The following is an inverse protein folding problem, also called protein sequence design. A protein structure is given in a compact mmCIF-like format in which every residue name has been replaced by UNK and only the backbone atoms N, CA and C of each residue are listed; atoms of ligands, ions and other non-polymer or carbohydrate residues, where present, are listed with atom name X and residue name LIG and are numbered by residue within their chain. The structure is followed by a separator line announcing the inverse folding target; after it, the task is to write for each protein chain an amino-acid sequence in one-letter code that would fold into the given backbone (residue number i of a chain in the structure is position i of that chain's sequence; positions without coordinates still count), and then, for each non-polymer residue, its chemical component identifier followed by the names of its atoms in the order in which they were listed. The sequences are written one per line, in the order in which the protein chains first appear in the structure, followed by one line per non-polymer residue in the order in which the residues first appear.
data_IF_306431764517
#
_entry.id   IF_306431764517
#
_cell.length_a   1.000
_cell.length_b   1.000
_cell.length_c   1.000
_cell.angle_alpha   90.00
_cell.angle_beta   90.00
_cell.angle_gamma   90.00
#
_symmetry.space_group_name_H-M   'P 1'
#
loop_
_entity.id
_entity.type
_entity.pdbx_description
1 polymer ?
#
# COMPACT_ATOMS: atom_id res chain seq x y z
N UNK A 1 -20.63 -5.45 22.08
CA UNK A 1 -19.28 -5.10 21.46
C UNK A 1 -18.94 -4.02 22.35
N UNK A 2 -17.50 -3.96 22.34
CA UNK A 2 -17.37 -2.50 22.90
C UNK A 2 -15.60 -2.41 22.23
N UNK A 3 -15.30 -1.42 21.74
CA UNK A 3 -14.68 -0.51 20.98
C UNK A 3 -13.53 0.40 21.97
N UNK A 4 -12.35 0.12 21.92
CA UNK A 4 -11.41 0.94 22.39
C UNK A 4 -10.39 1.75 21.87
N UNK A 5 -10.50 3.26 21.20
CA UNK A 5 -9.51 3.62 20.19
C UNK A 5 -8.33 3.66 20.60
N UNK A 6 -7.25 3.18 19.62
CA UNK A 6 -5.81 3.13 19.91
C UNK A 6 -4.89 4.64 19.27
N UNK A 7 -4.45 5.29 19.85
CA UNK A 7 -3.69 6.54 19.51
C UNK A 7 -1.97 5.77 19.17
N UNK A 8 -1.75 6.11 17.78
CA UNK A 8 -0.77 6.34 17.02
C UNK A 8 0.07 7.21 17.36
N UNK A 9 1.56 7.18 17.15
CA UNK A 9 2.73 7.99 17.31
C UNK A 9 2.18 8.97 16.74
N UNK A 10 1.57 9.29 15.31
CA UNK A 10 1.10 10.02 14.24
C UNK A 10 -0.09 10.88 15.11
N UNK A 11 -0.45 10.74 16.48
CA UNK A 11 -1.35 11.00 17.02
C UNK A 11 -3.23 11.13 16.72
N UNK A 12 -2.83 9.97 15.24
CA UNK A 12 -4.52 9.85 15.33
C UNK A 12 -4.89 8.44 15.80
N UNK A 13 -5.94 8.55 15.63
CA UNK A 13 -7.17 7.36 16.65
C UNK A 13 -7.78 6.44 14.93
N UNK A 14 -6.84 6.30 14.24
CA UNK A 14 -7.22 5.47 13.14
C UNK A 14 -7.73 3.58 13.42
N UNK A 15 -6.99 3.15 14.48
CA UNK A 15 -6.80 1.80 15.15
C UNK A 15 -7.58 1.76 16.47
N UNK A 16 -8.14 0.63 16.25
CA UNK A 16 -9.30 0.31 17.98
C UNK A 16 -8.96 -1.31 17.94
N UNK A 17 -9.09 -1.80 19.54
CA UNK A 17 -9.57 -2.70 19.95
C UNK A 17 -10.73 -3.24 19.79
N UNK A 18 -11.26 -4.52 19.79
CA UNK A 18 -12.70 -4.32 19.04
C UNK A 18 -12.94 -5.60 20.22
N UNK A 19 -13.60 -5.34 21.32
CA UNK A 19 -13.97 -6.85 22.25
C UNK A 19 -15.39 -7.48 21.68
N UNK A 20 -15.51 -8.23 21.72
CA UNK A 20 -16.92 -9.46 20.84
C UNK A 20 -17.78 -10.14 21.92
N UNK A 21 -18.26 -9.42 23.38
CA UNK A 21 -18.47 -10.51 24.49
C UNK A 21 -19.91 -11.13 23.90
N UNK A 22 -20.31 -12.40 24.49
CA UNK A 22 -22.01 -12.93 24.13
C UNK A 22 -22.57 -12.39 22.36
N UNK A 23 -21.81 -11.60 21.41
CA UNK A 23 -22.06 -11.46 20.52
C UNK A 23 -22.94 -11.90 19.57
N UNK A 24 -24.36 -12.51 19.27
CA UNK A 24 -25.03 -12.71 18.69
C UNK A 24 -25.10 -12.84 17.00
N UNK A 25 -24.21 -13.55 16.48
CA UNK A 25 -24.50 -12.97 14.61
C UNK A 25 -25.23 -13.96 14.07
N UNK A 26 -26.27 -13.94 12.85
CA UNK A 26 -26.72 -14.03 12.22
C UNK A 26 -26.21 -15.28 10.89
N UNK A 27 -26.67 -16.66 10.83
CA UNK A 27 -25.56 -17.58 10.08
C UNK A 27 -25.18 -17.00 8.58
N UNK A 28 -26.74 -16.47 8.11
CA UNK A 28 -26.37 -15.77 6.85
C UNK A 28 -25.05 -14.68 6.83
N UNK A 29 -24.94 -14.14 7.39
CA UNK A 29 -23.73 -13.09 7.79
C UNK A 29 -22.47 -14.02 7.27
N UNK A 30 -21.83 -15.11 7.55
CA UNK A 30 -21.35 -15.58 7.58
C UNK A 30 -20.75 -15.54 6.67
N UNK A 31 -19.13 -15.10 5.71
CA UNK A 31 -18.50 -14.81 4.63
C UNK A 31 -17.89 -16.25 3.98
N UNK A 32 -18.28 -17.14 2.93
CA UNK A 32 -17.76 -18.66 2.60
C UNK A 32 -18.32 -19.51 3.49
N UNK A 33 -17.83 -20.77 3.12
CA UNK A 33 -18.49 -21.67 4.11
C UNK A 33 -17.59 -21.75 5.72
N UNK A 34 -18.18 -22.99 6.34
CA UNK A 34 -17.82 -23.09 7.65
C UNK A 34 -16.58 -23.43 7.36
N UNK A 35 -15.37 -22.55 7.95
CA UNK A 35 -13.67 -23.51 8.57
C UNK A 35 -13.28 -22.69 6.88
N UNK A 36 -13.56 -22.09 6.57
CA UNK A 36 -12.84 -21.87 5.22
C UNK A 36 -12.14 -20.30 4.81
N UNK A 37 -12.22 -19.97 6.39
CA UNK A 37 -12.18 -18.24 6.81
C UNK A 37 -10.21 -18.36 5.99
N UNK A 38 -9.68 -19.15 6.27
CA UNK A 38 -8.60 -18.85 5.79
C UNK A 38 -8.48 -18.59 4.34
N UNK A 39 -8.81 -18.86 2.98
CA UNK A 39 -9.32 -18.71 1.88
C UNK A 39 -9.81 -17.54 1.47
N UNK A 40 -10.95 -16.72 2.78
CA UNK A 40 -11.63 -15.71 2.31
C UNK A 40 -10.26 -14.47 2.49
N UNK A 41 -9.54 -14.69 4.01
CA UNK A 41 -8.49 -13.75 4.07
C UNK A 41 -7.86 -13.91 3.20
N UNK A 42 -7.14 -14.68 2.68
CA UNK A 42 -5.85 -14.89 1.46
C UNK A 42 -6.44 -13.94 0.60
N UNK A 43 -7.81 -14.60 -0.02
CA UNK A 43 -8.37 -13.81 -1.21
C UNK A 43 -7.84 -11.92 -1.19
N UNK A 44 -8.52 -12.04 0.13
CA UNK A 44 -8.78 -10.35 0.87
C UNK A 44 -7.04 -9.67 1.20
N UNK A 45 -6.33 -10.33 1.52
CA UNK A 45 -5.03 -10.13 1.28
C UNK A 45 -4.18 -9.82 0.23
N UNK A 46 -4.55 -10.65 -1.18
CA UNK A 46 -3.95 -10.50 -2.24
C UNK A 46 -4.46 -9.38 -3.29
N UNK A 47 -5.89 -8.81 -2.46
CA UNK A 47 -6.11 -7.57 -2.99
C UNK A 47 -5.53 -5.90 -2.47
N UNK A 48 -5.28 -6.24 -0.96
CA UNK A 48 -4.82 -5.55 -0.42
C UNK A 48 -3.33 -5.01 -1.12
N UNK A 49 -2.65 -6.29 -1.08
CA UNK A 49 -1.57 -5.68 -1.88
C UNK A 49 -1.59 -5.87 -3.40
N UNK A 50 -2.34 -6.13 -3.91
CA UNK A 50 -2.53 -6.17 -5.60
C UNK A 50 -2.70 -4.58 -6.10
N UNK A 51 -3.71 -3.95 -5.74
CA UNK A 51 -4.19 -2.73 -5.75
C UNK A 51 -4.66 -1.88 -4.86
N UNK A 52 -4.91 -1.82 -3.69
CA UNK A 52 -4.85 -1.09 -2.56
C UNK A 52 -3.99 -0.10 -2.75
N UNK A 53 -2.70 0.33 -2.93
CA UNK A 53 -1.62 1.47 -2.64
C UNK A 53 -1.25 1.81 -3.79
N UNK A 54 -1.87 1.94 -4.99
CA UNK A 54 -2.51 2.65 -6.01
C UNK A 54 -2.41 4.57 -5.67
N UNK A 55 -3.06 4.44 -5.19
CA UNK A 55 -2.97 6.42 -4.85
C UNK A 55 -1.92 6.73 -3.69
N UNK A 56 -1.24 5.71 -3.33
CA UNK A 56 -0.37 6.28 -2.11
C UNK A 56 1.12 6.25 -3.57
N UNK A 57 1.56 5.71 -4.21
CA UNK A 57 2.10 5.96 -5.18
C UNK A 57 2.10 6.61 -6.19
N UNK A 58 0.94 7.54 -6.50
CA UNK A 58 0.86 8.48 -7.19
C UNK A 58 1.17 9.75 -5.82
N UNK A 59 0.70 9.65 -4.78
CA UNK A 59 1.31 10.52 -3.81
C UNK A 59 2.77 10.80 -3.55
N UNK A 60 3.54 9.49 -3.22
CA UNK A 60 5.01 9.37 -3.62
C UNK A 60 4.93 10.45 -4.38
N UNK A 61 5.06 9.84 -5.96
CA UNK A 61 5.44 10.52 -7.25
C UNK A 61 5.33 12.31 -7.05
N UNK A 62 3.96 12.53 -6.70
CA UNK A 62 4.13 14.01 -6.33
C UNK A 62 4.85 14.90 -5.28
N UNK A 63 4.75 13.78 -3.92
CA UNK A 63 5.92 14.24 -3.00
C UNK A 63 7.23 14.22 -3.65
N UNK A 64 7.63 13.86 -4.54
CA UNK A 64 9.05 13.72 -5.36
C UNK A 64 9.51 14.73 -6.42
N UNK A 65 8.23 14.61 -7.30
CA UNK A 65 8.00 15.85 -8.01
C UNK A 65 8.60 17.22 -7.41
N UNK A 66 7.63 17.35 -5.59
CA UNK A 66 7.64 18.75 -5.08
C UNK A 66 8.90 18.96 -4.44
N UNK A 67 9.85 17.77 -4.38
CA UNK A 67 10.98 17.80 -3.56
C UNK A 67 12.37 17.97 -4.87
N UNK A 68 12.27 17.64 -6.16
CA UNK A 68 12.93 18.06 -7.33
C UNK A 68 12.74 19.39 -7.57
N UNK A 69 11.26 19.86 -7.36
CA UNK A 69 11.16 21.38 -7.45
C UNK A 69 11.83 22.32 -6.41
N UNK A 70 11.42 22.35 -5.12
CA UNK A 70 12.60 22.60 -4.60
C UNK A 70 13.98 22.63 -4.27
N UNK A 71 14.93 21.45 -4.80
CA UNK A 71 15.97 21.63 -4.87
C UNK A 71 16.01 22.40 -5.91
N UNK A 72 15.42 22.13 -7.20
CA UNK A 72 16.11 23.68 -8.10
C UNK A 72 15.73 25.10 -7.57
N UNK A 73 14.72 25.41 -6.58
CA UNK A 73 14.38 26.48 -6.06
C UNK A 73 15.71 27.39 -5.30
N UNK A 74 16.25 26.07 -4.81
CA UNK A 74 17.45 26.64 -3.39
C UNK A 74 18.75 25.97 -4.16
N UNK A 75 18.86 25.93 -5.49
CA UNK A 75 20.33 25.81 -5.78
C UNK A 75 20.45 23.96 -4.99
N UNK A 76 20.20 23.85 -5.17
CA UNK A 76 20.22 21.93 -4.50
C UNK A 76 20.38 21.09 -5.34
N UNK A 77 19.98 21.47 -6.69
CA UNK A 77 19.80 20.30 -8.03
C UNK A 77 21.37 20.23 -8.38
N UNK A 78 22.30 21.39 -8.55
CA UNK A 78 23.56 20.43 -8.90
C UNK A 78 24.64 20.16 -7.82
N UNK A 79 23.59 19.26 -6.63
CA UNK A 79 24.50 18.68 -5.46
C UNK A 79 24.62 16.98 -6.07
N UNK A 80 25.37 16.42 -6.76
CA UNK A 80 25.15 15.16 -7.06
C UNK A 80 24.43 14.20 -6.40
N UNK A 81 25.01 14.71 -5.21
CA UNK A 81 24.32 13.14 -4.07
C UNK A 81 22.80 13.43 -4.52
N UNK A 82 22.17 14.76 -3.92
CA UNK A 82 20.98 15.07 -4.00
C UNK A 82 20.43 14.60 -5.61
N UNK A 83 20.83 15.23 -6.37
CA UNK A 83 20.07 14.73 -7.93
C UNK A 83 20.48 13.19 -8.43
N UNK A 84 21.28 12.35 -7.67
CA UNK A 84 21.36 10.64 -7.71
C UNK A 84 20.12 10.23 -6.86
N UNK A 85 20.15 10.52 -5.15
CA UNK A 85 18.65 10.47 -4.93
C UNK A 85 17.55 10.29 -5.49
N UNK A 86 17.43 11.99 -5.74
CA UNK A 86 16.35 11.83 -5.95
C UNK A 86 15.73 11.26 -7.68
N UNK A 87 17.06 10.92 -8.55
CA UNK A 87 16.50 10.23 -9.94
C UNK A 87 16.53 9.02 -9.33
N UNK A 88 17.08 7.85 -8.49
CA UNK A 88 16.87 6.82 -7.92
C UNK A 88 15.39 6.24 -7.74
N UNK A 89 15.13 7.67 -6.59
CA UNK A 89 13.49 7.76 -6.02
C UNK A 89 12.62 7.26 -7.32
N UNK A 90 12.97 8.29 -8.47
CA UNK A 90 12.12 8.64 -9.50
C UNK A 90 11.85 6.97 -10.27
N UNK A 91 13.21 6.24 -10.81
CA UNK A 91 13.43 5.32 -11.42
C UNK A 91 12.33 4.16 -10.32
N UNK A 92 12.42 4.34 -9.16
CA UNK A 92 11.56 3.01 -8.24
C UNK A 92 10.14 3.34 -8.53
N UNK A 93 10.00 4.43 -8.35
CA UNK A 93 8.64 4.76 -7.92
C UNK A 93 7.57 4.46 -9.80
N UNK A 94 8.48 4.74 -10.73
CA UNK A 94 8.63 4.59 -12.29
C UNK A 94 8.23 3.08 -12.61
N UNK A 95 9.09 2.47 -11.55
CA UNK A 95 9.08 0.88 -11.70
C UNK A 95 7.68 0.16 -11.17
N UNK A 96 7.57 0.62 -9.90
CA UNK A 96 6.43 0.25 -8.89
C UNK A 96 4.96 0.34 -9.86
N UNK A 97 5.05 1.29 -10.19
CA UNK A 97 4.12 2.03 -11.40
C UNK A 97 3.50 1.23 -12.34
N UNK A 98 4.71 0.98 -13.33
CA UNK A 98 4.93 -0.10 -14.12
C UNK A 98 4.20 -1.38 -13.70
N UNK A 99 4.87 -2.32 -12.69
CA UNK A 99 4.46 -3.10 -11.93
C UNK A 99 3.01 -3.45 -11.64
N UNK A 100 2.62 -2.17 -11.02
CA UNK A 100 0.98 -2.18 -10.60
C UNK A 100 -0.17 -2.34 -11.66
N UNK A 101 0.40 -1.72 -12.95
CA UNK A 101 -0.05 -1.78 -13.99
C UNK A 101 -0.28 -3.23 -14.55
N UNK A 102 0.65 -3.77 -14.49
CA UNK A 102 1.15 -5.25 -14.92
C UNK A 102 0.30 -5.97 -13.94
N UNK A 103 0.69 -6.34 -12.95
CA UNK A 103 -0.41 -7.28 -11.71
C UNK A 103 -2.00 -6.45 -11.95
N UNK A 104 -2.88 -5.74 -12.20
CA UNK A 104 -3.95 -5.79 -12.98
C UNK A 104 -4.43 -6.20 -14.19
N UNK A 105 -3.30 -5.99 -15.22
CA UNK A 105 -3.70 -6.56 -16.31
C UNK A 105 -3.45 -8.12 -16.13
N UNK A 106 -2.73 -9.37 -15.52
CA UNK A 106 -2.08 -10.36 -15.13
C UNK A 106 -3.67 -10.80 -14.22
N UNK A 107 -4.09 -10.03 -13.78
CA UNK A 107 -5.44 -10.14 -12.76
C UNK A 107 -6.73 -10.90 -13.28
N UNK A 108 -6.92 -10.03 -14.75
CA UNK A 108 -7.61 -9.79 -15.60
C UNK A 108 -7.75 -11.18 -16.13
N UNK A 109 -6.67 -11.56 -16.33
CA UNK A 109 -6.25 -13.03 -17.08
C UNK A 109 -6.59 -14.13 -16.10
N UNK A 110 -6.57 -14.01 -15.26
CA UNK A 110 -5.91 -15.75 -14.37
C UNK A 110 -7.23 -15.21 -12.96
N UNK A 111 -8.47 -14.94 -13.53
CA UNK A 111 -9.53 -14.89 -13.00
C UNK A 111 -10.22 -13.98 -11.97
N UNK A 112 -9.53 -12.66 -11.99
CA UNK A 112 -9.70 -11.42 -10.98
C UNK A 112 -9.17 -11.73 -10.30
N UNK A 113 -8.30 -12.17 -9.25
CA UNK A 113 -7.29 -12.36 -8.50
C UNK A 113 -6.24 -11.98 -8.39
N UNK A 114 -5.33 -10.56 -7.44
CA UNK A 114 -4.53 -10.85 -7.70
C UNK A 114 -2.96 -11.28 -7.82
N UNK A 115 -2.10 -11.70 -8.54
CA UNK A 115 -0.95 -12.48 -8.55
C UNK A 115 -0.31 -12.57 -7.70
N UNK A 116 1.36 -12.77 -7.24
CA UNK A 116 2.19 -12.56 -6.64
C UNK A 116 3.02 -11.57 -6.45
N UNK A 117 2.53 -10.87 -7.91
CA UNK A 117 2.83 -9.22 -8.31
C UNK A 117 2.81 -8.19 -7.20
N UNK A 118 1.54 -8.60 -6.33
CA UNK A 118 1.11 -7.60 -5.33
C UNK A 118 2.11 -7.94 -4.14
N UNK A 119 2.74 -8.95 -3.59
CA UNK A 119 3.79 -9.09 -2.80
C UNK A 119 5.12 -8.76 -3.18
N UNK A 120 5.31 -8.61 -4.18
CA UNK A 120 6.51 -7.97 -5.17
C UNK A 120 6.50 -6.19 -4.99
N UNK A 121 5.52 -5.92 -5.47
CA UNK A 121 4.63 -4.26 -5.09
C UNK A 121 5.12 -4.07 -3.74
N UNK A 122 4.40 -4.68 -2.84
CA UNK A 122 4.42 -3.65 -1.23
C UNK A 122 5.71 -4.20 -0.76
N UNK A 123 6.48 -5.30 -0.71
CA UNK A 123 7.95 -5.09 -0.52
C UNK A 123 8.98 -3.96 -0.75
N UNK A 124 8.37 -3.82 -1.95
CA UNK A 124 9.71 -2.53 -3.14
C UNK A 124 9.21 -1.48 -2.47
N UNK A 125 7.49 -1.44 -2.68
CA UNK A 125 6.75 -0.06 -1.92
C UNK A 125 7.17 0.53 -1.16
N UNK A 126 7.43 -0.48 0.43
CA UNK A 126 7.55 0.15 1.13
C UNK A 126 9.07 0.90 2.21
N UNK A 127 10.14 -0.21 1.34
CA UNK A 127 11.39 0.51 0.84
C UNK A 127 11.29 1.70 0.44
N UNK A 128 10.86 1.99 -1.19
CA UNK A 128 10.83 3.10 -1.44
C UNK A 128 10.18 4.04 -0.92
N UNK A 129 9.33 3.69 -0.30
CA UNK A 129 8.74 5.48 0.45
C UNK A 129 9.28 5.48 2.14
N UNK A 130 9.98 4.66 2.63
CA UNK A 130 10.31 5.04 3.84
C UNK A 130 11.65 5.52 3.41
N UNK A 131 12.78 5.54 2.17
CA UNK A 131 13.35 6.60 1.54
C UNK A 131 13.06 7.92 1.35
N UNK A 132 11.83 8.13 1.20
CA UNK A 132 11.43 9.12 0.44
C UNK A 132 11.26 9.97 1.77
N UNK A 133 10.93 9.83 2.69
CA UNK A 133 10.42 10.39 3.88
C UNK A 133 11.86 10.43 5.15
#
# INVERSE_FOLDING_TARGET
ITVRPLRTLAGSTEFAEVFLDEVRVPVHNRVGAENDGWRVTMVTLSFERGTAFVGEVVACRRTLDALAAEARRNGKWDDAVVRRRLGRLNAEFRALWRLTQWNVAESERIGGVPGIGGSVFKLRYSQTRQELY
#
